data_IF_202029424802
#
_entry.id   IF_202029424802
#
_cell.length_a   1.000
_cell.length_b   1.000
_cell.length_c   1.000
_cell.angle_alpha   90.00
_cell.angle_beta   90.00
_cell.angle_gamma   90.00
#
_symmetry.space_group_name_H-M   'P 1'
#
loop_
_entity.id
_entity.type
_entity.pdbx_description
1 polymer ?
#
# COMPACT_ATOMS: atom_id res chain seq x y z
N UNK A 1 -5.04 28.89 4.39
CA UNK A 1 -4.01 29.31 5.74
C UNK A 1 -2.35 29.30 5.00
N UNK A 2 -2.42 30.70 5.84
CA UNK A 2 -0.93 31.18 6.12
C UNK A 2 0.18 30.29 6.67
N UNK A 3 1.49 30.20 6.66
CA UNK A 3 2.04 29.89 7.70
C UNK A 3 2.19 30.04 8.88
N UNK A 4 1.86 30.89 9.30
CA UNK A 4 1.43 31.39 10.83
C UNK A 4 0.66 30.77 11.71
N UNK A 5 -0.55 30.98 10.25
CA UNK A 5 -1.81 30.16 11.52
C UNK A 5 -1.23 28.77 11.53
N UNK A 6 -0.34 27.89 10.68
CA UNK A 6 -0.51 26.46 10.98
C UNK A 6 0.34 26.20 11.85
N UNK A 7 1.90 27.59 11.62
CA UNK A 7 2.86 27.22 12.61
C UNK A 7 1.62 27.08 13.94
N UNK A 8 0.82 28.46 14.43
CA UNK A 8 0.01 28.31 15.65
C UNK A 8 -0.57 26.64 15.70
N UNK A 9 -1.37 26.32 15.10
CA UNK A 9 -2.06 25.32 14.95
C UNK A 9 -1.01 24.28 15.60
N UNK A 10 0.38 23.74 14.84
CA UNK A 10 0.99 22.92 15.54
C UNK A 10 2.05 22.96 16.94
N UNK A 11 1.42 24.75 17.30
CA UNK A 11 2.28 24.83 18.55
C UNK A 11 3.69 25.47 18.44
N UNK A 12 4.26 25.59 17.21
CA UNK A 12 5.59 26.11 17.22
C UNK A 12 5.70 27.37 16.43
N UNK A 13 7.15 27.64 16.64
CA UNK A 13 7.21 29.10 15.59
C UNK A 13 7.29 28.74 13.97
N UNK A 14 6.82 30.05 13.56
CA UNK A 14 6.95 30.05 12.13
C UNK A 14 8.18 30.05 11.65
N UNK A 15 9.14 30.28 12.17
CA UNK A 15 10.37 30.06 11.65
C UNK A 15 10.97 28.25 11.46
N UNK A 16 10.57 27.53 12.61
CA UNK A 16 10.57 26.47 12.63
C UNK A 16 9.81 25.69 11.84
N UNK A 17 8.44 26.03 11.44
CA UNK A 17 7.92 25.73 10.24
C UNK A 17 8.85 25.81 8.86
N UNK A 18 9.16 26.95 8.54
CA UNK A 18 10.00 27.26 7.51
C UNK A 18 11.28 26.44 7.62
N UNK A 19 11.97 25.70 8.52
CA UNK A 19 12.94 25.02 8.13
C UNK A 19 12.67 23.94 8.02
N UNK A 20 11.24 23.25 8.35
CA UNK A 20 10.99 21.97 7.55
C UNK A 20 10.78 22.18 6.24
N UNK A 21 9.95 23.40 6.01
CA UNK A 21 9.61 23.35 4.49
C UNK A 21 11.02 23.70 3.49
N UNK A 22 11.99 24.14 4.36
CA UNK A 22 13.63 24.10 3.48
C UNK A 22 14.38 22.83 3.85
N UNK A 23 13.66 21.85 4.38
CA UNK A 23 14.68 20.86 4.60
C UNK A 23 16.36 21.30 5.49
N UNK A 24 16.08 22.59 6.17
CA UNK A 24 17.05 22.71 7.00
C UNK A 24 16.68 21.97 8.95
N UNK A 25 15.67 21.31 8.76
CA UNK A 25 15.26 20.71 10.14
C UNK A 25 14.49 19.53 9.46
N UNK A 26 14.42 18.77 10.62
CA UNK A 26 12.99 17.49 10.34
C UNK A 26 12.14 17.43 11.48
N UNK A 27 11.04 17.68 10.95
CA UNK A 27 9.99 17.29 12.41
C UNK A 27 10.19 15.48 12.82
N UNK A 28 9.95 15.84 14.55
CA UNK A 28 10.07 14.77 14.87
C UNK A 28 8.93 13.67 14.67
N UNK A 29 8.87 12.30 14.97
CA UNK A 29 8.00 11.77 14.74
C UNK A 29 6.31 11.89 15.06
N UNK A 30 6.54 12.70 16.17
CA UNK A 30 4.82 13.19 16.41
C UNK A 30 4.61 14.50 15.95
N UNK A 31 5.63 15.44 15.80
CA UNK A 31 5.71 16.41 14.88
C UNK A 31 4.77 16.33 13.27
N UNK A 32 5.77 15.07 12.93
CA UNK A 32 4.89 14.18 11.68
C UNK A 32 3.83 13.72 11.62
N UNK A 33 3.14 13.07 13.20
CA UNK A 33 1.87 12.42 13.21
C UNK A 33 1.14 13.56 13.17
N UNK A 34 1.28 14.93 13.69
CA UNK A 34 0.48 15.93 13.74
C UNK A 34 -0.03 16.42 12.23
N UNK A 35 0.88 17.05 11.71
CA UNK A 35 0.97 17.18 10.41
C UNK A 35 0.17 16.16 9.52
N UNK A 36 0.11 15.01 9.32
CA UNK A 36 -0.42 13.94 8.39
C UNK A 36 -1.94 14.33 9.26
N UNK A 37 -2.04 14.08 10.03
CA UNK A 37 -3.99 14.32 10.83
C UNK A 37 -4.25 15.57 10.30
N UNK A 38 -3.33 16.79 10.44
CA UNK A 38 -4.10 17.94 10.19
C UNK A 38 -4.30 17.90 8.60
N UNK A 39 -3.78 17.00 7.54
CA UNK A 39 -4.38 16.94 6.30
C UNK A 39 -4.88 16.03 5.67
N UNK A 40 -5.77 14.95 6.74
CA UNK A 40 -6.09 13.37 6.56
C UNK A 40 -5.61 12.89 5.59
N UNK A 41 -3.96 12.75 5.33
CA UNK A 41 -2.82 12.01 5.30
C UNK A 41 -2.44 10.68 6.01
N UNK A 42 -1.72 9.76 5.22
CA UNK A 42 -0.84 9.02 5.86
C UNK A 42 0.10 9.37 6.15
N UNK A 43 1.47 9.65 7.23
CA UNK A 43 2.73 9.31 7.57
C UNK A 43 3.98 8.94 6.39
N UNK A 44 3.35 7.57 5.69
CA UNK A 44 3.90 7.60 4.87
C UNK A 44 4.11 8.28 3.28
N UNK A 45 2.64 8.90 3.03
CA UNK A 45 2.36 9.72 2.34
C UNK A 45 2.91 11.15 2.09
N UNK A 46 2.81 11.60 3.68
CA UNK A 46 3.37 12.61 4.32
C UNK A 46 5.07 13.05 4.02
N UNK A 47 5.70 11.84 4.24
CA UNK A 47 7.26 11.74 4.50
C UNK A 47 7.31 10.78 2.64
N UNK A 48 6.95 10.55 1.71
CA UNK A 48 7.18 10.26 0.78
C UNK A 48 7.05 10.56 -0.49
N UNK A 49 5.58 11.61 -0.62
CA UNK A 49 4.97 12.17 -1.84
C UNK A 49 4.32 10.87 -2.32
N UNK A 50 3.96 9.99 -1.61
CA UNK A 50 3.61 8.63 -2.69
C UNK A 50 2.58 8.28 -1.74
N UNK A 51 1.26 8.27 -3.21
CA UNK A 51 0.20 7.13 -2.39
C UNK A 51 0.87 5.94 -2.08
N UNK A 52 0.53 5.32 -0.65
CA UNK A 52 1.04 4.05 -0.79
C UNK A 52 0.24 3.12 -1.05
N UNK A 53 0.54 2.50 -2.30
CA UNK A 53 -0.05 1.32 -2.86
C UNK A 53 0.16 0.18 -2.10
N UNK A 54 -0.98 -0.29 -0.54
CA UNK A 54 -1.46 -1.38 -0.19
C UNK A 54 -0.89 -2.77 -1.25
N UNK A 55 0.60 -2.67 -1.43
CA UNK A 55 0.49 -4.40 -1.75
C UNK A 55 0.21 -5.21 -0.99
N UNK A 56 -1.08 -6.18 -0.87
CA UNK A 56 -1.80 -6.83 0.14
C UNK A 56 -0.39 -7.69 0.65
N UNK A 57 -0.19 -7.28 2.13
CA UNK A 57 1.29 -7.89 2.33
C UNK A 57 0.93 -9.68 2.50
N UNK A 58 -0.32 -10.01 2.97
CA UNK A 58 -0.16 -11.24 2.34
C UNK A 58 -1.08 -12.00 1.12
N UNK A 59 -0.27 -11.69 -0.10
CA UNK A 59 -0.59 -13.20 -0.85
C UNK A 59 -0.88 -14.17 -0.03
N UNK A 60 -1.96 -14.97 0.11
CA UNK A 60 -2.35 -16.16 0.64
C UNK A 60 -1.52 -17.20 0.14
N UNK A 61 -1.12 -18.44 0.64
CA UNK A 61 -0.03 -19.17 0.24
C UNK A 61 -1.13 -19.86 -0.82
N UNK A 62 -2.05 -20.07 -0.85
CA UNK A 62 -3.01 -20.46 -2.03
C UNK A 62 -2.35 -19.43 -3.22
N UNK A 63 -2.44 -18.37 -2.85
CA UNK A 63 -2.73 -17.36 -4.07
C UNK A 63 -1.16 -17.10 -4.40
N UNK A 64 0.09 -17.68 -4.02
CA UNK A 64 1.33 -17.66 -4.46
C UNK A 64 1.49 -18.84 -4.76
N UNK A 65 1.08 -19.88 -4.81
CA UNK A 65 0.86 -21.37 -5.57
C UNK A 65 0.16 -20.98 -6.62
N UNK A 66 -1.19 -20.55 -7.16
CA UNK A 66 -1.98 -19.95 -8.14
C UNK A 66 -0.90 -19.34 -8.50
N UNK A 67 -0.24 -17.72 -8.34
CA UNK A 67 0.31 -17.02 -9.44
C UNK A 67 1.72 -17.56 -9.66
N UNK A 68 2.29 -18.91 -9.03
CA UNK A 68 3.51 -19.74 -9.30
C UNK A 68 3.10 -20.25 -10.66
N UNK A 69 2.39 -20.90 -10.72
CA UNK A 69 1.28 -22.28 -11.42
C UNK A 69 1.29 -21.54 -13.00
N UNK A 70 0.67 -20.14 -12.65
CA UNK A 70 0.13 -19.23 -13.79
C UNK A 70 0.99 -18.87 -14.86
N UNK A 71 1.96 -18.38 -13.50
CA UNK A 71 3.44 -17.80 -14.78
C UNK A 71 4.44 -19.00 -15.02
N UNK A 72 4.44 -20.08 -14.40
CA UNK A 72 5.12 -21.06 -15.01
C UNK A 72 4.77 -22.21 -16.02
N UNK A 73 3.39 -22.29 -16.38
CA UNK A 73 2.66 -22.91 -17.31
C UNK A 73 2.29 -21.99 -18.12
N UNK A 74 2.21 -20.41 -18.17
CA UNK A 74 1.69 -19.50 -19.17
C UNK A 74 -0.17 -19.80 -19.24
N UNK A 75 -0.60 -19.89 -18.33
CA UNK A 75 -1.95 -20.23 -17.84
C UNK A 75 -2.64 -18.76 -17.87
N UNK A 76 -3.77 -18.96 -19.09
CA UNK A 76 -4.47 -17.96 -19.34
C UNK A 76 -6.07 -17.91 -18.49
N UNK A 77 -5.85 -17.50 -17.52
CA UNK A 77 -7.03 -17.32 -16.32
C UNK A 77 -8.56 -16.74 -17.26
N UNK A 78 -8.27 -16.07 -17.65
CA UNK A 78 -8.99 -14.77 -18.37
C UNK A 78 -9.98 -15.66 -19.74
N UNK A 79 -9.61 -16.76 -20.00
CA UNK A 79 -9.64 -17.67 -21.28
C UNK A 79 -11.25 -18.54 -20.59
N UNK A 80 -12.49 -18.45 -20.70
CA UNK A 80 -13.00 -19.37 -20.18
C UNK A 80 -13.30 -20.47 -20.68
N UNK A 81 -12.80 -20.83 -21.78
CA UNK A 81 -11.97 -22.66 -22.28
C UNK A 81 -10.88 -23.01 -21.24
N UNK A 82 -9.99 -22.42 -20.76
CA UNK A 82 -9.00 -22.39 -20.11
C UNK A 82 -9.28 -22.59 -19.14
N UNK A 83 -10.00 -21.83 -17.97
CA UNK A 83 -10.71 -22.19 -16.73
C UNK A 83 -11.86 -23.29 -16.57
N UNK A 84 -12.52 -23.70 -17.43
CA UNK A 84 -13.46 -24.63 -17.54
C UNK A 84 -12.37 -26.36 -17.49
N UNK A 85 -11.29 -26.48 -18.32
CA UNK A 85 -10.40 -27.10 -18.61
C UNK A 85 -9.92 -27.41 -17.13
N UNK A 86 -9.26 -26.55 -16.51
CA UNK A 86 -8.73 -26.28 -15.12
C UNK A 86 -9.95 -26.89 -14.24
N UNK A 87 -11.32 -26.50 -14.17
CA UNK A 87 -12.00 -26.86 -12.96
C UNK A 87 -11.92 -28.71 -13.42
N UNK A 88 -12.58 -29.19 -14.48
CA UNK A 88 -12.43 -30.39 -14.81
C UNK A 88 -11.06 -31.52 -14.25
N UNK A 89 -9.91 -30.58 -14.38
CA UNK A 89 -9.00 -31.57 -13.86
C UNK A 89 -8.82 -31.66 -12.30
N UNK A 90 -9.00 -30.36 -11.80
CA UNK A 90 -9.33 -30.51 -10.44
C UNK A 90 -10.22 -31.24 -9.72
N UNK A 91 -11.32 -31.39 -10.59
CA UNK A 91 -12.32 -32.26 -10.16
C UNK A 91 -11.74 -33.65 -9.61
N UNK A 92 -11.50 -33.99 -11.30
CA UNK A 92 -11.09 -35.36 -11.30
C UNK A 92 -9.76 -35.79 -10.65
N UNK A 93 -9.07 -34.72 -10.41
CA UNK A 93 -7.91 -35.26 -8.98
C UNK A 93 -8.34 -35.63 -7.82
N UNK A 94 -9.19 -34.34 -7.06
CA UNK A 94 -9.67 -34.62 -6.20
C UNK A 94 -10.73 -35.60 -5.85
N UNK A 95 -11.43 -36.07 -6.58
CA UNK A 95 -12.32 -36.89 -6.81
C UNK A 95 -11.34 -38.63 -6.77
N UNK A 96 -10.35 -38.44 -7.23
CA UNK A 96 -9.60 -39.64 -7.50
C UNK A 96 -8.68 -40.09 -6.05
N UNK A 97 -9.00 -38.77 -4.93
CA UNK A 97 -8.27 -38.76 -4.02
C UNK A 97 -9.05 -39.20 -2.73
N UNK A 98 -10.38 -39.12 -2.78
CA UNK A 98 -11.43 -40.05 -1.66
C UNK A 98 -11.41 -41.40 -1.59
#
# INVERSE_FOLDING_TARGET
MSQEEFAKRLNIGKSTLGMYETNKREPGHEMTAQIAAYFEVSVDWLTTGKEFKHRPMSATREEMIIKDLVARYNINLANQRTREKLETIIQLVFDELQ
#
